data_IF_722808614433
#
_entry.id   IF_722808614433
#
_cell.length_a   1.000
_cell.length_b   1.000
_cell.length_c   1.000
_cell.angle_alpha   90.00
_cell.angle_beta   90.00
_cell.angle_gamma   90.00
#
_symmetry.space_group_name_H-M   'P 1'
#
loop_
_entity.id
_entity.type
_entity.pdbx_description
1 polymer ?
#
# COMPACT_ATOMS: atom_id res chain seq x y z
N UNK A 1 -10.39 59.91 14.74
CA UNK A 1 -10.37 58.43 15.42
C UNK A 1 -9.71 57.42 15.16
N UNK A 2 -8.87 57.01 16.35
CA UNK A 2 -8.03 56.00 16.22
C UNK A 2 -7.94 55.08 15.89
N UNK A 3 -7.11 54.06 15.05
CA UNK A 3 -7.07 52.77 14.38
C UNK A 3 -7.25 51.47 15.58
N UNK A 4 -7.42 52.04 16.90
CA UNK A 4 -7.21 51.16 17.80
C UNK A 4 -8.54 50.70 18.88
N UNK A 5 -9.36 50.97 18.16
CA UNK A 5 -11.03 50.66 19.12
C UNK A 5 -11.67 49.51 18.31
N UNK A 6 -11.14 48.73 17.47
CA UNK A 6 -11.65 47.27 16.90
C UNK A 6 -10.78 45.97 18.76
N UNK A 7 -11.76 46.02 19.43
CA UNK A 7 -11.50 45.34 20.36
C UNK A 7 -11.86 44.17 19.68
N UNK A 8 -11.02 43.16 19.65
CA UNK A 8 -10.82 41.92 18.60
C UNK A 8 -11.96 41.21 20.18
N UNK A 9 -13.37 41.33 20.28
CA UNK A 9 -14.15 40.09 21.17
C UNK A 9 -14.65 38.55 19.67
N UNK A 10 -13.97 37.87 19.55
CA UNK A 10 -13.77 36.80 19.43
C UNK A 10 -12.69 36.01 19.80
N UNK A 11 -13.26 35.41 21.51
CA UNK A 11 -12.06 34.67 21.94
C UNK A 11 -11.53 32.99 21.08
N UNK A 12 -11.33 33.20 20.21
CA UNK A 12 -11.24 32.25 19.14
C UNK A 12 -10.21 32.70 18.19
N UNK A 13 -8.82 32.49 18.39
CA UNK A 13 -7.76 32.92 17.73
C UNK A 13 -7.60 32.31 15.80
N UNK A 14 -6.87 32.70 15.37
CA UNK A 14 -7.05 31.99 13.61
C UNK A 14 -6.98 30.42 13.63
N UNK A 15 -6.13 29.94 14.60
CA UNK A 15 -5.82 28.34 14.54
C UNK A 15 -7.09 27.76 15.47
N UNK A 16 -8.50 28.61 15.55
CA UNK A 16 -9.28 27.38 16.12
C UNK A 16 -10.46 27.31 15.07
N UNK A 17 -10.19 27.69 13.48
CA UNK A 17 -10.86 27.26 12.46
C UNK A 17 -10.37 25.86 11.84
N UNK A 18 -9.48 25.84 12.36
CA UNK A 18 -8.80 24.40 12.56
C UNK A 18 -9.35 23.32 13.26
N UNK A 19 -9.49 23.44 14.27
CA UNK A 19 -10.18 22.18 15.25
C UNK A 19 -11.67 22.56 15.62
N UNK A 20 -12.50 22.79 14.53
CA UNK A 20 -13.74 22.70 14.97
C UNK A 20 -14.57 21.32 14.05
N UNK A 21 -14.77 20.40 14.43
CA UNK A 21 -15.60 19.24 13.80
C UNK A 21 -17.27 19.79 13.49
N UNK A 22 -17.60 20.63 12.56
CA UNK A 22 -18.82 20.69 12.21
C UNK A 22 -19.01 22.01 12.59
N UNK A 23 -18.24 23.10 12.53
CA UNK A 23 -18.61 24.18 13.14
C UNK A 23 -20.05 25.33 12.29
N UNK A 24 -20.75 25.65 13.53
CA UNK A 24 -21.65 26.36 13.01
C UNK A 24 -21.53 27.66 12.85
N UNK A 25 -20.66 28.50 12.67
CA UNK A 25 -20.70 30.19 12.68
C UNK A 25 -21.57 31.19 12.13
N UNK A 26 -21.91 32.19 12.75
CA UNK A 26 -22.85 33.01 12.85
C UNK A 26 -22.16 34.47 12.15
N UNK A 27 -22.36 35.30 11.53
CA UNK A 27 -21.72 36.30 10.93
C UNK A 27 -22.58 37.37 11.46
N UNK A 28 -21.70 38.10 12.59
CA UNK A 28 -22.47 39.37 12.67
C UNK A 28 -22.23 40.58 11.79
N UNK A 29 -23.06 40.97 10.99
CA UNK A 29 -23.00 42.46 10.16
C UNK A 29 -22.99 43.48 11.20
N UNK A 30 -22.38 44.79 11.18
CA UNK A 30 -22.45 45.86 12.08
C UNK A 30 -23.58 46.64 11.74
N UNK A 31 -24.90 46.26 11.00
CA UNK A 31 -26.14 46.58 10.69
C UNK A 31 -27.20 45.53 11.06
N UNK A 32 -28.17 46.19 11.39
CA UNK A 32 -29.99 45.08 11.50
C UNK A 32 -30.21 44.50 10.54
N UNK A 33 -29.00 43.24 9.86
CA UNK A 33 -28.84 42.68 9.18
C UNK A 33 -29.00 40.99 10.19
N UNK A 34 -30.14 40.37 9.74
CA UNK A 34 -30.05 38.93 10.75
C UNK A 34 -28.51 38.08 10.35
N UNK A 35 -28.21 37.93 11.09
CA UNK A 35 -26.77 36.81 10.78
C UNK A 35 -26.81 35.86 9.91
N UNK A 36 -26.18 35.22 9.13
CA UNK A 36 -26.18 34.66 8.07
C UNK A 36 -25.52 33.43 8.95
N UNK A 37 -26.35 32.14 9.10
CA UNK A 37 -25.43 30.90 9.49
C UNK A 37 -24.71 30.13 8.65
N UNK A 38 -23.42 30.17 8.48
CA UNK A 38 -22.55 29.61 7.38
C UNK A 38 -22.53 28.19 8.38
N UNK A 39 -22.45 27.15 7.87
CA UNK A 39 -22.01 25.79 8.17
C UNK A 39 -20.78 25.41 7.28
N UNK A 40 -19.79 25.01 8.24
CA UNK A 40 -18.80 24.72 7.94
C UNK A 40 -18.78 23.46 7.69
N UNK A 41 -19.08 22.33 6.64
CA UNK A 41 -19.28 20.72 6.68
C UNK A 41 -17.79 20.56 6.41
N UNK A 42 -17.05 19.82 6.95
CA UNK A 42 -15.57 18.99 6.50
C UNK A 42 -16.34 18.07 5.94
N UNK A 43 -15.44 17.73 5.16
CA UNK A 43 -15.36 16.87 3.69
C UNK A 43 -15.59 15.62 4.75
N UNK A 44 -16.58 14.57 4.21
CA UNK A 44 -16.73 13.28 5.39
C UNK A 44 -15.52 12.26 4.83
N UNK A 45 -14.71 11.57 5.65
CA UNK A 45 -13.65 10.49 5.34
C UNK A 45 -14.37 9.32 4.40
N UNK A 46 -15.63 8.58 4.37
CA UNK A 46 -16.15 8.17 3.17
C UNK A 46 -16.48 8.72 2.04
N UNK A 47 -16.41 10.04 1.81
CA UNK A 47 -16.28 10.39 0.34
C UNK A 47 -14.99 10.42 -0.48
N UNK A 48 -14.08 9.94 -0.06
CA UNK A 48 -12.54 9.63 -0.22
C UNK A 48 -12.15 8.67 -1.54
N UNK A 49 -13.19 7.59 -1.61
CA UNK A 49 -13.25 6.44 -2.51
C UNK A 49 -14.10 7.60 -3.53
N UNK A 50 -15.04 8.44 -3.82
CA UNK A 50 -15.62 9.33 -4.80
C UNK A 50 -14.75 10.06 -5.09
N UNK A 51 -14.23 11.39 -4.50
CA UNK A 51 -12.75 11.80 -4.88
C UNK A 51 -11.51 11.30 -5.84
N UNK A 52 -11.47 9.67 -5.28
CA UNK A 52 -10.11 8.90 -6.25
C UNK A 52 -11.01 8.77 -7.60
N UNK A 53 -12.06 7.98 -7.78
CA UNK A 53 -12.90 7.73 -8.99
C UNK A 53 -12.83 9.10 -9.69
N UNK A 54 -13.10 10.38 -9.19
CA UNK A 54 -13.23 11.59 -9.89
C UNK A 54 -11.95 11.68 -10.69
N UNK A 55 -10.47 11.56 -9.66
CA UNK A 55 -9.27 11.47 -11.00
C UNK A 55 -8.93 10.30 -11.39
N UNK A 56 -9.59 9.48 -11.71
CA UNK A 56 -9.75 8.65 -12.18
C UNK A 56 -8.69 7.10 -11.35
N UNK A 57 -8.31 7.33 -10.23
CA UNK A 57 -7.56 6.38 -9.40
C UNK A 57 -8.45 5.46 -8.99
N UNK A 58 -9.46 4.52 -9.81
CA UNK A 58 -10.27 3.00 -9.55
C UNK A 58 -9.21 2.30 -8.76
N UNK A 59 -8.56 1.91 -8.38
CA UNK A 59 -7.80 0.68 -8.36
C UNK A 59 -7.69 1.07 -6.56
N UNK A 60 -7.31 2.70 -5.92
CA UNK A 60 -6.99 3.27 -4.98
C UNK A 60 -8.33 3.40 -4.60
N UNK A 61 -9.56 3.83 -5.43
CA UNK A 61 -11.02 3.97 -4.75
C UNK A 61 -11.41 2.30 -4.02
N UNK A 62 -11.30 1.52 -4.73
CA UNK A 62 -11.49 0.10 -4.59
C UNK A 62 -10.98 -0.55 -3.28
N UNK A 63 -9.66 -0.09 -3.14
CA UNK A 63 -9.06 -0.85 -2.25
C UNK A 63 -9.21 0.22 -0.94
N UNK A 64 -9.37 1.68 -0.72
CA UNK A 64 -10.53 2.25 0.15
C UNK A 64 -11.95 1.76 0.57
N UNK A 65 -12.39 1.90 -0.57
CA UNK A 65 -13.73 1.42 -0.18
C UNK A 65 -14.01 -0.20 0.27
N UNK A 66 -13.52 -0.45 -0.21
CA UNK A 66 -13.20 -2.40 0.35
C UNK A 66 -12.41 -2.01 1.74
N UNK A 67 -11.72 -0.84 2.11
CA UNK A 67 -11.61 -0.74 3.44
C UNK A 67 -12.45 -0.58 4.59
N UNK A 68 -13.53 0.56 4.31
CA UNK A 68 -14.59 1.28 5.15
C UNK A 68 -15.88 -0.16 5.09
N UNK A 69 -16.12 -0.67 3.61
CA UNK A 69 -16.92 -1.94 3.97
C UNK A 69 -16.56 -2.90 4.51
N UNK A 70 -15.29 -3.17 5.05
CA UNK A 70 -14.80 -4.46 6.35
C UNK A 70 -15.50 -4.06 7.19
N UNK A 71 -15.86 -5.25 8.31
CA UNK A 71 -15.54 -5.27 9.50
C UNK A 71 -14.73 -4.28 10.25
N UNK A 72 -14.84 -3.75 11.35
CA UNK A 72 -14.11 -2.92 12.11
C UNK A 72 -12.69 -4.38 12.94
N UNK A 73 -11.83 -4.04 12.10
CA UNK A 73 -10.25 -4.98 12.52
C UNK A 73 -9.52 -3.89 12.28
N UNK A 74 -8.65 -4.23 13.16
CA UNK A 74 -7.18 -3.66 12.93
C UNK A 74 -6.33 -4.72 13.09
N UNK A 75 -5.08 -4.20 11.93
CA UNK A 75 -3.91 -5.30 11.59
C UNK A 75 -2.89 -4.95 12.88
N UNK A 76 -2.54 -6.45 13.41
CA UNK A 76 -1.37 -6.23 14.22
C UNK A 76 0.02 -5.41 13.81
N UNK A 77 0.08 -4.77 14.52
CA UNK A 77 1.50 -4.13 14.33
C UNK A 77 2.95 -4.77 14.29
N UNK A 78 2.62 -5.73 14.99
CA UNK A 78 3.94 -6.87 14.87
C UNK A 78 3.54 -7.80 13.47
N UNK A 79 3.02 -7.95 12.83
CA UNK A 79 2.64 -7.89 11.16
C UNK A 79 3.63 -7.32 10.54
N UNK A 80 3.98 -6.44 10.76
CA UNK A 80 5.09 -5.73 9.80
C UNK A 80 6.50 -6.07 9.55
N UNK A 81 6.49 -6.84 11.04
CA UNK A 81 8.01 -7.36 10.72
C UNK A 81 7.98 -9.05 10.65
N UNK A 82 9.48 -9.37 9.77
CA UNK A 82 8.96 -10.65 8.90
C UNK A 82 8.77 -11.69 10.06
N UNK A 83 9.38 -11.78 10.88
CA UNK A 83 9.37 -12.81 12.14
C UNK A 83 8.09 -13.18 12.54
N UNK A 84 6.88 -11.82 12.53
CA UNK A 84 5.39 -12.27 12.93
C UNK A 84 4.80 -11.98 12.13
N UNK A 85 4.99 -12.24 10.79
CA UNK A 85 4.08 -12.35 9.88
C UNK A 85 3.15 -13.14 9.92
N UNK A 86 2.04 -13.47 9.80
CA UNK A 86 1.19 -15.03 9.28
C UNK A 86 1.58 -15.45 8.46
N UNK A 87 1.57 -17.23 8.50
CA UNK A 87 1.31 -17.92 7.12
C UNK A 87 0.65 -17.20 6.39
N UNK A 88 0.97 -16.90 5.32
CA UNK A 88 0.13 -16.49 4.31
C UNK A 88 -1.10 -17.05 3.87
N UNK A 89 -1.01 -18.70 3.88
CA UNK A 89 -1.88 -19.60 3.55
C UNK A 89 -3.38 -19.50 4.22
N UNK A 90 -2.91 -19.41 5.83
CA UNK A 90 -3.83 -19.30 6.78
C UNK A 90 -4.48 -18.23 7.34
N UNK A 91 -4.30 -16.63 6.17
CA UNK A 91 -5.32 -15.78 6.29
C UNK A 91 -6.59 -15.78 5.61
N UNK A 92 -7.30 -15.11 6.30
CA UNK A 92 -8.62 -15.16 6.16
C UNK A 92 -8.70 -14.19 5.13
N UNK A 93 -10.21 -14.57 4.07
CA UNK A 93 -10.56 -13.58 3.71
C UNK A 93 -10.90 -11.81 4.29
N UNK A 94 -11.40 -12.14 5.02
CA UNK A 94 -11.29 -10.97 5.73
C UNK A 94 -9.99 -9.78 5.70
N UNK A 95 -9.09 -10.27 5.75
CA UNK A 95 -7.58 -10.02 6.07
C UNK A 95 -6.90 -10.44 5.08
N UNK A 96 -7.22 -10.97 3.78
CA UNK A 96 -6.56 -10.86 2.58
C UNK A 96 -6.98 -10.02 1.19
N UNK A 97 -6.81 -8.98 0.59
CA UNK A 97 -7.03 -8.96 -1.26
C UNK A 97 -6.67 -9.95 -1.95
N UNK A 98 -6.95 -10.93 -2.54
CA UNK A 98 -6.40 -10.92 -3.56
C UNK A 98 -7.15 -10.69 -5.31
N UNK A 99 -7.63 -10.13 -5.04
CA UNK A 99 -8.86 -9.41 -6.26
C UNK A 99 -8.37 -7.74 -7.06
N UNK A 100 -8.47 -7.27 -6.31
CA UNK A 100 -8.51 -5.89 -6.70
C UNK A 100 -6.90 -5.43 -7.26
N UNK A 101 -6.03 -5.53 -6.66
CA UNK A 101 -4.86 -5.17 -7.16
C UNK A 101 -3.85 -6.38 -8.87
N UNK A 102 -4.27 -6.11 -9.37
CA UNK A 102 -3.63 -6.49 -10.43
C UNK A 102 -2.22 -6.14 -11.06
N UNK A 103 -1.25 -7.41 -11.86
CA UNK A 103 -0.12 -7.33 -12.25
C UNK A 103 -0.41 -6.40 -13.11
N UNK A 104 -1.55 -6.86 -14.09
CA UNK A 104 -1.57 -6.06 -15.26
C UNK A 104 -1.76 -4.29 -15.36
N UNK A 105 -2.65 -4.17 -13.91
CA UNK A 105 -2.53 -2.86 -13.95
C UNK A 105 -1.03 -2.05 -13.42
N UNK A 106 -0.75 -2.74 -12.85
CA UNK A 106 0.95 -2.41 -11.99
C UNK A 106 1.55 -1.48 -13.27
N UNK A 107 1.95 -3.13 -14.07
CA UNK A 107 2.77 -2.88 -15.16
C UNK A 107 2.62 -2.25 -15.71
N UNK A 108 1.56 -1.29 -15.95
CA UNK A 108 1.27 0.19 -16.41
C UNK A 108 2.34 1.31 -16.24
N UNK A 109 2.80 1.39 -14.82
CA UNK A 109 3.34 2.33 -14.03
C UNK A 109 4.96 2.31 -14.15
N UNK A 110 5.55 2.86 -14.67
CA UNK A 110 7.35 2.81 -15.11
C UNK A 110 7.66 2.04 -13.79
N UNK A 111 7.69 2.25 -12.38
CA UNK A 111 8.21 2.09 -11.17
C UNK A 111 8.23 0.80 -10.96
N UNK A 112 6.73 0.31 -11.28
CA UNK A 112 6.63 -1.13 -11.30
C UNK A 112 7.40 -1.69 -11.85
N UNK A 113 7.44 -1.64 -13.30
CA UNK A 113 8.38 -1.94 -14.16
C UNK A 113 9.77 -2.76 -13.77
N UNK A 114 10.09 -1.13 -13.35
CA UNK A 114 11.68 -1.37 -12.75
C UNK A 114 11.78 -2.09 -11.42
N UNK A 115 10.65 -2.05 -10.66
CA UNK A 115 10.85 -3.04 -9.33
C UNK A 115 10.94 -4.51 -10.04
N UNK A 116 10.46 -5.07 -11.25
CA UNK A 116 10.17 -6.08 -11.68
C UNK A 116 11.19 -6.50 -12.27
N UNK A 117 12.51 -5.96 -12.39
CA UNK A 117 13.46 -6.14 -13.47
C UNK A 117 14.46 -6.41 -12.47
N UNK A 118 14.15 -5.36 -11.43
CA UNK A 118 15.40 -5.18 -9.77
C UNK A 118 14.70 -6.50 -9.22
N UNK A 119 13.63 -7.10 -9.04
CA UNK A 119 13.20 -8.53 -8.24
C UNK A 119 14.06 -9.73 -9.42
N UNK A 120 14.00 -9.63 -10.73
CA UNK A 120 14.41 -10.69 -11.47
C UNK A 120 15.90 -10.73 -10.95
N UNK A 121 16.48 -9.29 -11.52
CA UNK A 121 18.13 -9.28 -11.35
C UNK A 121 18.75 -10.51 -10.38
N UNK A 122 18.00 -10.55 -9.04
CA UNK A 122 18.23 -11.04 -7.88
C UNK A 122 18.04 -12.00 -8.01
N UNK A 123 17.84 -13.08 -8.30
CA UNK A 123 17.10 -14.98 -8.69
C UNK A 123 18.35 -15.42 -8.36
N UNK A 124 19.84 -15.01 -8.69
CA UNK A 124 21.02 -15.78 -8.28
C UNK A 124 21.99 -14.80 -7.27
N UNK A 125 21.21 -13.87 -6.53
CA UNK A 125 22.30 -13.46 -5.22
C UNK A 125 22.24 -14.45 -4.11
N UNK A 126 23.42 -14.48 -3.28
CA UNK A 126 23.68 -15.44 -2.19
C UNK A 126 22.45 -15.29 -0.96
N UNK A 127 21.64 -14.56 -1.17
CA UNK A 127 20.45 -14.55 -0.40
C UNK A 127 19.53 -15.36 -1.21
N UNK A 128 18.91 -14.99 -2.40
CA UNK A 128 18.50 -15.50 -3.19
C UNK A 128 18.53 -17.16 -2.48
N UNK A 129 20.06 -17.29 -3.55
CA UNK A 129 19.94 -18.90 -3.51
C UNK A 129 20.46 -19.56 -2.00
N UNK A 130 20.20 -19.39 -1.07
CA UNK A 130 20.37 -19.37 0.76
C UNK A 130 18.85 -19.89 0.80
N UNK A 131 18.16 -18.87 0.63
CA UNK A 131 16.17 -18.89 0.67
C UNK A 131 15.61 -20.18 0.17
N UNK A 132 16.34 -20.32 -1.98
CA UNK A 132 15.76 -21.38 -2.16
C UNK A 132 16.18 -22.62 -1.51
N UNK A 133 17.65 -22.89 -1.19
CA UNK A 133 17.78 -23.89 -0.66
C UNK A 133 16.55 -24.85 0.93
N UNK A 134 16.62 -23.64 1.64
CA UNK A 134 15.43 -23.58 2.74
C UNK A 134 14.65 -23.89 2.04
N UNK A 135 13.81 -23.46 1.18
CA UNK A 135 12.81 -23.90 0.60
C UNK A 135 12.68 -24.99 -0.38
N UNK A 136 13.61 -25.45 -0.46
CA UNK A 136 13.84 -26.93 -1.77
C UNK A 136 13.74 -27.90 -0.63
N UNK A 137 14.67 -27.96 0.94
CA UNK A 137 14.64 -28.76 1.86
C UNK A 137 13.39 -28.66 2.84
N UNK A 138 12.23 -27.78 3.11
CA UNK A 138 11.53 -27.82 3.61
C UNK A 138 10.21 -28.93 2.58
N UNK A 139 10.72 -28.39 1.26
CA UNK A 139 10.11 -29.33 -0.04
C UNK A 139 10.57 -30.97 0.37
N UNK A 140 11.31 -31.52 0.88
CA UNK A 140 12.36 -32.68 0.77
C UNK A 140 12.69 -33.10 -0.05
N UNK A 141 13.73 -31.71 -0.83
CA UNK A 141 15.37 -32.30 -1.19
C UNK A 141 16.44 -32.76 -0.30
N UNK A 142 17.11 -33.59 -0.91
CA UNK A 142 18.17 -34.37 -0.45
C UNK A 142 19.15 -34.56 -1.27
N UNK A 143 20.77 -35.17 -0.89
CA UNK A 143 21.78 -35.78 -1.65
C UNK A 143 20.92 -36.27 -3.18
N UNK A 144 20.27 -37.41 -2.76
CA UNK A 144 19.40 -38.28 -3.79
C UNK A 144 18.50 -38.20 -4.24
N UNK A 145 17.50 -37.26 -3.96
CA UNK A 145 16.29 -36.94 -4.04
C UNK A 145 15.77 -35.68 -4.71
N UNK A 146 15.76 -35.50 -6.21
CA UNK A 146 15.15 -34.64 -6.96
C UNK A 146 13.65 -34.36 -6.30
N UNK A 147 13.92 -32.95 -6.13
CA UNK A 147 12.84 -32.29 -5.60
C UNK A 147 12.23 -31.20 -6.76
N UNK A 148 10.43 -30.84 -6.91
CA UNK A 148 10.07 -30.11 -7.83
C UNK A 148 9.18 -29.16 -6.61
N UNK A 149 10.12 -27.72 -7.20
CA UNK A 149 9.35 -26.34 -6.56
C UNK A 149 8.39 -26.07 -7.19
N UNK A 150 7.25 -25.85 -6.59
CA UNK A 150 5.88 -24.87 -6.89
C UNK A 150 5.41 -25.41 -8.15
N UNK A 151 4.51 -24.70 -8.83
CA UNK A 151 3.52 -24.75 -9.54
C UNK A 151 3.31 -23.31 -10.59
N UNK A 152 3.38 -23.35 -11.41
CA UNK A 152 2.62 -22.04 -12.64
C UNK A 152 0.98 -21.97 -12.40
N UNK A 153 0.43 -22.77 -11.26
CA UNK A 153 -0.81 -22.91 -10.89
C UNK A 153 -1.17 -22.01 -9.30
N UNK A 154 -0.50 -21.55 -9.14
CA UNK A 154 -0.17 -21.39 -7.66
C UNK A 154 -1.20 -19.55 -7.59
N UNK A 155 -1.50 -19.75 -6.68
CA UNK A 155 -1.92 -18.38 -6.01
C UNK A 155 -0.80 -17.03 -5.61
N UNK A 156 -0.64 -16.24 -5.52
CA UNK A 156 0.15 -15.23 -4.69
C UNK A 156 0.79 -16.02 -3.64
N UNK A 157 -0.01 -16.14 -2.68
CA UNK A 157 -0.32 -16.44 -1.05
C UNK A 157 0.57 -18.36 -1.04
N UNK A 158 0.36 -18.93 -2.14
CA UNK A 158 0.89 -20.21 -2.11
C UNK A 158 2.40 -19.86 -2.98
N UNK A 159 2.66 -19.38 -3.19
CA UNK A 159 4.06 -18.99 -3.84
C UNK A 159 4.57 -18.30 -2.87
N UNK A 160 4.31 -17.40 -2.13
CA UNK A 160 4.90 -16.67 -1.03
C UNK A 160 5.16 -17.99 0.15
N UNK A 161 4.70 -18.72 0.58
CA UNK A 161 4.61 -19.21 1.17
C UNK A 161 5.81 -20.78 1.01
N UNK A 162 5.45 -21.13 -0.46
CA UNK A 162 6.56 -21.85 -0.70
C UNK A 162 7.52 -21.44 -1.77
N UNK A 163 7.51 -20.98 -2.42
CA UNK A 163 8.81 -20.64 -3.51
C UNK A 163 9.31 -19.17 -3.67
N UNK A 164 8.79 -18.15 -2.68
CA UNK A 164 9.50 -16.86 -3.23
C UNK A 164 10.80 -16.63 -2.69
N UNK A 165 11.78 -16.02 -3.50
CA UNK A 165 12.56 -16.55 -2.94
C UNK A 165 13.63 -14.92 -2.79
N UNK A 166 12.91 -13.71 -3.68
CA UNK A 166 13.64 -12.63 -3.12
C UNK A 166 12.54 -11.02 -3.82
N UNK A 167 12.83 -10.18 -3.27
CA UNK A 167 11.98 -9.10 -3.39
C UNK A 167 12.56 -7.88 -4.24
N UNK A 168 12.20 -7.04 -4.16
CA UNK A 168 12.45 -5.17 -4.68
C UNK A 168 11.06 -4.58 -4.51
N UNK A 169 11.52 -3.18 -3.18
CA UNK A 169 10.97 -1.81 -3.18
C UNK A 169 10.59 -1.07 -4.17
N UNK A 170 9.41 -0.61 -4.30
CA UNK A 170 9.26 0.42 -5.22
C UNK A 170 8.05 1.49 -4.59
N UNK A 171 8.06 3.05 -5.15
CA UNK A 171 7.49 4.09 -4.61
C UNK A 171 8.23 4.66 -3.58
N UNK A 172 7.86 5.91 -3.24
CA UNK A 172 8.48 6.92 -2.51
C UNK A 172 7.86 8.11 -2.70
N UNK A 173 7.85 9.20 -1.35
CA UNK A 173 7.38 9.94 -0.73
C UNK A 173 7.24 11.15 -2.06
N UNK A 174 8.17 10.92 -2.79
CA UNK A 174 8.04 12.49 -4.13
C UNK A 174 7.60 11.19 -5.05
N UNK A 175 6.88 10.21 -5.23
CA UNK A 175 6.52 9.51 -6.41
C UNK A 175 5.20 10.33 -6.74
N UNK A 176 5.14 10.22 -8.59
CA UNK A 176 3.98 10.98 -8.61
C UNK A 176 2.78 10.48 -8.19
N UNK A 177 1.76 11.83 -8.01
CA UNK A 177 0.44 11.12 -7.31
C UNK A 177 -0.46 10.79 -8.15
N UNK A 178 -0.41 9.47 -8.16
CA UNK A 178 -1.52 8.99 -9.40
C UNK A 178 -2.29 7.92 -8.74
N UNK A 179 -3.18 7.05 -9.39
CA UNK A 179 -3.57 5.89 -8.92
C UNK A 179 -2.88 4.98 -7.85
N UNK A 180 -1.75 4.28 -8.52
CA UNK A 180 -0.86 3.58 -8.19
C UNK A 180 -0.24 4.26 -6.47
N UNK A 181 0.18 5.55 -6.72
CA UNK A 181 0.07 6.10 -5.50
C UNK A 181 -0.82 6.28 -4.39
N UNK A 182 -1.76 6.30 -4.63
CA UNK A 182 -3.00 6.22 -3.91
C UNK A 182 -3.51 5.18 -3.06
N UNK A 183 -3.32 3.59 -3.96
CA UNK A 183 -3.48 2.88 -3.85
C UNK A 183 -2.42 1.86 -3.06
N UNK A 184 -1.38 1.96 -3.40
CA UNK A 184 -0.17 1.61 -2.63
C UNK A 184 0.86 3.01 -1.69
N UNK A 185 1.02 3.49 -2.22
CA UNK A 185 2.61 4.13 -1.60
C UNK A 185 3.27 3.75 -2.34
N UNK A 186 4.04 3.17 -0.67
CA UNK A 186 5.35 2.26 -0.89
C UNK A 186 4.91 0.69 -0.77
N UNK A 187 5.17 0.00 -2.12
CA UNK A 187 5.02 -1.54 -2.39
C UNK A 187 6.52 -2.75 -2.54
N UNK A 188 6.06 -3.77 -2.24
CA UNK A 188 6.76 -4.64 -2.53
C UNK A 188 6.71 -5.44 -3.96
N UNK A 189 7.62 -5.90 -4.73
CA UNK A 189 7.04 -6.67 -5.48
C UNK A 189 7.98 -7.81 -5.24
N UNK A 190 7.27 -8.75 -4.56
CA UNK A 190 8.29 -10.07 -4.47
C UNK A 190 8.17 -11.06 -5.97
N UNK A 191 9.60 -11.74 -5.87
CA UNK A 191 9.85 -12.63 -7.41
C UNK A 191 9.96 -14.43 -6.33
N UNK A 192 9.04 -15.61 -7.21
CA UNK A 192 8.98 -16.75 -6.67
C UNK A 192 9.30 -17.30 -7.66
N UNK A 193 9.98 -18.38 -7.82
CA UNK A 193 10.31 -19.38 -8.53
C UNK A 193 10.04 -20.82 -9.07
N UNK A 194 9.45 -21.76 -10.14
CA UNK A 194 8.89 -22.98 -10.17
C UNK A 194 9.97 -23.80 -10.78
N UNK A 195 10.32 -24.76 -10.27
CA UNK A 195 11.11 -25.86 -11.00
C UNK A 195 11.87 -26.84 -10.70
N UNK A 196 13.01 -27.58 -10.77
CA UNK A 196 13.15 -28.40 -10.23
C UNK A 196 14.75 -29.10 -10.02
N UNK A 197 15.11 -29.87 -8.83
CA UNK A 197 16.32 -29.74 -8.55
C UNK A 197 16.86 -31.72 -9.68
N UNK A 198 18.19 -30.87 -10.14
CA UNK A 198 18.99 -32.08 -10.52
C UNK A 198 20.78 -31.82 -9.99
N UNK A 199 21.06 -33.27 -10.30
CA UNK A 199 22.56 -33.51 -9.87
C UNK A 199 23.34 -33.90 -10.82
N UNK A 200 24.36 -33.15 -11.02
CA UNK A 200 25.60 -33.64 -11.83
C UNK A 200 26.76 -34.61 -11.08
N UNK A 201 27.50 -36.11 -11.27
CA UNK A 201 28.66 -36.15 -10.70
C UNK A 201 29.33 -35.63 -11.03
N UNK A 202 30.27 -34.77 -10.42
CA UNK A 202 31.47 -34.19 -10.54
C UNK A 202 32.58 -35.42 -11.03
N UNK A 203 33.11 -34.93 -12.13
CA UNK A 203 33.98 -35.84 -13.00
C UNK A 203 35.95 -35.55 -11.99
N UNK A 204 36.03 -37.24 -11.32
CA UNK A 204 37.29 -37.98 -10.34
C UNK A 204 36.91 -37.49 -8.75
N UNK A 205 35.40 -37.37 -8.58
CA UNK A 205 35.28 -37.47 -6.96
C UNK A 205 33.92 -38.19 -7.24
N UNK A 206 33.55 -38.36 -5.61
CA UNK A 206 32.03 -39.06 -5.44
C UNK A 206 31.16 -38.00 -5.09
N UNK A 207 31.37 -37.03 -5.04
CA UNK A 207 30.60 -35.49 -4.81
C UNK A 207 29.86 -35.37 -5.87
N UNK A 208 28.32 -34.83 -5.49
CA UNK A 208 27.27 -34.42 -6.48
C UNK A 208 27.50 -32.47 -6.14
N UNK A 209 27.35 -32.66 -7.91
CA UNK A 209 26.60 -30.88 -7.92
C UNK A 209 25.45 -30.49 -8.28
N UNK A 210 24.92 -30.05 -6.94
CA UNK A 210 23.54 -30.03 -7.67
C UNK A 210 23.10 -28.89 -8.12
N UNK A 211 21.75 -28.19 -8.98
CA UNK A 211 21.47 -27.81 -9.70
C UNK A 211 19.57 -27.42 -9.35
N UNK A 212 19.53 -26.52 -9.76
CA UNK A 212 17.59 -25.69 -10.16
C UNK A 212 17.58 -25.27 -11.54
N UNK A 213 16.64 -25.90 -12.20
CA UNK A 213 16.16 -25.80 -13.45
C UNK A 213 15.01 -25.00 -12.93
N UNK A 214 14.85 -23.43 -13.50
CA UNK A 214 14.21 -22.76 -13.01
C UNK A 214 12.87 -23.16 -14.32
N UNK A 215 11.63 -23.22 -14.53
CA UNK A 215 10.74 -22.93 -15.24
C UNK A 215 9.84 -22.37 -15.48
N UNK A 216 9.22 -21.69 -14.41
CA UNK A 216 9.14 -20.21 -14.08
C UNK A 216 9.70 -19.88 -13.86
N UNK A 217 9.67 -17.75 -13.94
CA UNK A 217 9.64 -16.72 -12.43
C UNK A 217 7.93 -16.22 -12.41
N UNK A 218 7.94 -16.17 -11.34
CA UNK A 218 6.61 -15.33 -11.11
C UNK A 218 6.75 -14.21 -10.12
N UNK A 219 6.47 -13.28 -10.81
CA UNK A 219 5.97 -12.03 -10.10
C UNK A 219 4.96 -11.16 -9.40
N UNK A 220 4.89 -10.67 -8.27
CA UNK A 220 3.18 -10.14 -7.78
C UNK A 220 3.68 -9.20 -6.69
N UNK A 221 2.98 -8.37 -6.32
CA UNK A 221 2.44 -7.12 -4.73
C UNK A 221 2.15 -8.22 -4.25
N UNK A 222 2.90 -7.79 -2.91
CA UNK A 222 2.48 -7.88 -1.43
C UNK A 222 2.84 -6.64 -1.03
N UNK A 223 1.52 -6.17 -0.34
CA UNK A 223 1.46 -5.02 0.74
C UNK A 223 0.10 -5.31 2.05
N UNK A 224 0.38 -4.15 2.48
CA UNK A 224 -0.43 -4.14 3.95
C UNK A 224 -1.19 -2.84 3.81
N UNK A 225 -2.57 -3.09 3.14
CA UNK A 225 -3.39 -1.80 3.72
C UNK A 225 -3.88 -1.54 5.04
N UNK A 226 -3.16 -1.02 5.62
CA UNK A 226 -3.65 -0.56 7.20
C UNK A 226 -3.80 1.02 7.31
N UNK A 227 -4.56 1.83 8.55
CA UNK A 227 -4.21 3.03 9.36
C UNK A 227 -3.52 2.90 10.45
N UNK A 228 -2.82 2.21 10.57
CA UNK A 228 -1.69 2.38 12.27
C UNK A 228 -0.45 3.36 12.16
N UNK A 229 -0.23 3.79 13.10
CA UNK A 229 0.67 4.59 13.39
C UNK A 229 0.83 6.56 13.26
N UNK A 230 1.68 6.99 12.65
CA UNK A 230 1.42 8.40 12.38
C UNK A 230 1.48 8.47 11.17
N UNK A 231 0.11 9.23 10.24
CA UNK A 231 0.79 9.67 8.84
C UNK A 231 -0.11 10.54 8.49
N UNK A 232 0.13 11.50 7.47
CA UNK A 232 -0.46 12.11 6.79
C UNK A 232 -0.78 11.91 5.10
N UNK A 233 -2.13 11.94 5.27
CA UNK A 233 -2.46 11.09 3.88
C UNK A 233 -3.06 12.19 2.75
N UNK A 234 -3.22 13.29 3.05
CA UNK A 234 -3.10 14.22 1.93
C UNK A 234 -3.97 15.30 2.35
N UNK A 235 -4.25 16.54 1.59
CA UNK A 235 -5.59 17.18 1.79
C UNK A 235 -6.78 17.23 0.61
N UNK A 236 -7.83 16.96 0.97
CA UNK A 236 -9.02 16.38 0.40
C UNK A 236 -10.02 16.96 -0.12
N UNK A 237 -10.81 17.47 -1.26
CA UNK A 237 -11.57 17.99 -1.09
C UNK A 237 -12.79 16.78 -1.93
N UNK A 238 -13.97 17.19 -2.11
CA UNK A 238 -14.94 16.02 -2.70
C UNK A 238 -14.64 15.43 -3.49
N UNK A 239 -13.61 16.32 -5.08
CA UNK A 239 -13.32 15.80 -6.28
C UNK A 239 -12.15 15.26 -6.25
N UNK A 240 -11.13 15.60 -5.29
CA UNK A 240 -9.75 15.08 -5.49
C UNK A 240 -8.79 15.36 -4.04
N UNK A 241 -7.82 15.03 -4.39
CA UNK A 241 -6.78 15.24 -3.35
C UNK A 241 -5.62 16.80 -3.67
N UNK A 242 -5.50 17.57 -3.12
CA UNK A 242 -5.04 18.56 -3.42
C UNK A 242 -3.55 18.13 -3.64
N UNK A 243 -2.57 19.06 -4.76
CA UNK A 243 -1.12 18.63 -4.66
C UNK A 243 -0.26 19.73 -3.65
N UNK A 244 0.91 18.69 -3.64
CA UNK A 244 1.84 19.26 -2.47
C UNK A 244 1.71 20.77 -2.35
N UNK A 245 2.01 21.38 -3.61
CA UNK A 245 1.98 22.61 -2.87
C UNK A 245 0.61 23.55 -2.96
N UNK A 246 -0.20 22.95 -3.26
CA UNK A 246 -1.84 23.39 -2.93
C UNK A 246 -2.16 23.17 -1.49
N UNK A 247 -1.23 22.15 -1.01
CA UNK A 247 -1.34 21.76 0.39
C UNK A 247 -0.83 23.14 1.29
N UNK A 248 0.27 23.38 0.97
CA UNK A 248 1.12 24.52 1.09
C UNK A 248 0.56 25.56 1.60
N UNK A 249 -0.07 25.75 0.04
CA UNK A 249 -0.97 27.30 0.26
C UNK A 249 -2.22 27.36 1.26
N UNK A 250 -3.23 25.94 1.77
CA UNK A 250 -3.81 25.70 2.80
C UNK A 250 -3.47 25.94 3.48
N UNK A 251 -2.35 26.35 4.26
CA UNK A 251 -1.53 26.47 5.56
C UNK A 251 -1.46 27.83 6.04
N UNK A 252 -1.90 28.33 5.09
CA UNK A 252 -2.13 30.19 5.00
C UNK A 252 -3.39 30.81 4.72
N UNK A 253 -3.88 31.51 6.03
CA UNK A 253 -4.98 32.14 5.88
C UNK A 253 -5.68 32.14 4.53
N UNK A 254 -5.39 33.62 3.90
CA UNK A 254 -5.47 33.61 2.29
C UNK A 254 -5.89 32.35 1.36
N UNK A 255 -4.66 31.72 1.38
CA UNK A 255 -4.67 30.27 0.55
C UNK A 255 -5.61 29.53 0.60
N UNK A 256 -6.14 29.31 2.31
CA UNK A 256 -7.08 28.13 2.36
C UNK A 256 -8.48 28.68 2.15
N UNK A 257 -8.79 29.88 2.11
CA UNK A 257 -10.00 30.35 1.50
C UNK A 257 -10.02 30.42 -0.24
N UNK A 258 -8.86 30.75 -0.74
CA UNK A 258 -8.40 30.73 -2.08
C UNK A 258 -9.17 29.47 -2.50
N UNK A 259 -8.63 27.98 -2.00
CA UNK A 259 -8.92 26.91 -2.23
C UNK A 259 -10.76 26.78 -2.02
N UNK A 260 -10.65 27.30 -0.56
CA UNK A 260 -12.44 26.40 -0.16
C UNK A 260 -13.12 27.53 -1.42
N UNK A 261 -13.29 28.25 -1.70
CA UNK A 261 -13.54 29.02 -2.77
C UNK A 261 -13.70 28.37 -4.35
N UNK A 262 -12.62 28.01 -4.60
CA UNK A 262 -12.21 27.29 -5.89
C UNK A 262 -12.65 26.03 -5.80
N UNK A 263 -12.63 25.28 -5.05
CA UNK A 263 -12.75 23.94 -5.06
C UNK A 263 -13.77 23.50 -3.63
N UNK A 264 -14.03 23.97 -3.19
CA UNK A 264 -15.04 23.84 -2.01
C UNK A 264 -14.31 23.08 -0.90
N UNK A 265 -15.12 22.42 0.40
CA UNK A 265 -14.78 22.16 1.73
C UNK A 265 -13.74 21.32 1.13
N UNK A 266 -12.51 20.86 2.27
CA UNK A 266 -11.53 19.98 2.43
C UNK A 266 -11.27 19.61 3.46
N UNK A 267 -10.58 18.75 3.70
CA UNK A 267 -10.12 18.10 4.80
C UNK A 267 -8.70 17.58 4.75
N UNK A 268 -7.43 17.78 6.16
CA UNK A 268 -6.75 17.34 6.32
C UNK A 268 -6.86 15.90 6.92
N UNK A 269 -6.45 14.67 5.75
CA UNK A 269 -6.72 13.24 6.11
C UNK A 269 -6.00 12.48 6.43
N UNK A 270 -5.63 11.64 7.72
CA UNK A 270 -4.43 11.46 8.52
C UNK A 270 -5.00 9.99 8.95
N UNK A 271 -4.11 9.02 9.17
CA UNK A 271 -4.33 7.65 9.62
C UNK A 271 -5.40 7.46 11.23
N UNK A 272 -5.19 8.66 11.57
CA UNK A 272 -6.18 8.66 13.24
C UNK A 272 -7.66 8.99 12.63
N UNK A 273 -8.00 9.79 11.54
CA UNK A 273 -9.02 9.91 10.67
C UNK A 273 -10.06 8.37 11.14
N UNK A 274 -9.05 7.81 10.34
CA UNK A 274 -9.46 6.30 10.18
C UNK A 274 -9.54 5.45 11.13
N UNK A 275 -8.93 5.57 11.76
CA UNK A 275 -8.93 4.57 13.24
C UNK A 275 -10.53 5.03 14.43
N UNK A 276 -10.35 7.10 14.42
CA UNK A 276 -11.25 7.09 14.90
C UNK A 276 -12.71 6.68 14.33
N UNK A 277 -12.97 6.44 12.70
CA UNK A 277 -13.60 5.98 11.90
C UNK A 277 -14.09 4.45 12.90
N UNK A 278 -13.25 3.71 12.61
CA UNK A 278 -12.75 2.57 12.79
C UNK A 278 -13.82 1.93 14.13
N UNK A 279 -13.56 2.90 15.58
CA UNK A 279 -14.38 2.79 16.82
C UNK A 279 -15.71 3.37 16.66
N UNK A 280 -15.91 4.33 15.80
CA UNK A 280 -17.31 5.14 15.53
C UNK A 280 -18.53 4.63 15.28
N UNK A 281 -17.56 3.86 13.87
CA UNK A 281 -18.95 3.09 13.15
C UNK A 281 -18.44 1.67 12.97
N UNK A 282 -18.24 1.10 13.71
CA UNK A 282 -17.46 -0.67 13.75
C UNK A 282 -17.58 -0.95 12.21
N UNK A 283 -17.00 -0.30 11.86
CA UNK A 283 -16.37 -0.27 10.19
C UNK A 283 -15.06 -0.09 10.23
N UNK A 284 -14.20 -0.28 8.72
CA UNK A 284 -13.11 -0.44 8.76
C UNK A 284 -11.51 -1.18 8.83
N UNK A 285 -11.73 -2.30 8.22
CA UNK A 285 -10.96 -3.13 8.32
C UNK A 285 -9.93 -3.18 7.63
N UNK A 286 -8.48 -3.20 8.28
CA UNK A 286 -7.35 -3.29 7.94
C UNK A 286 -7.07 -4.65 6.93
N UNK A 287 -6.21 -5.11 5.68
CA UNK A 287 -6.15 -5.99 5.00
C UNK A 287 -4.01 -6.43 4.60
N UNK A 288 -3.87 -7.28 4.28
CA UNK A 288 -3.10 -7.35 3.41
C UNK A 288 -3.33 -7.60 1.84
N UNK A 289 -2.84 -7.00 0.75
CA UNK A 289 -2.96 -7.16 -0.46
C UNK A 289 -2.25 -7.96 -1.28
N UNK A 290 -2.47 -8.95 -2.00
CA UNK A 290 -1.19 -9.81 -3.15
C UNK A 290 -2.67 -9.64 -4.66
N UNK A 291 -1.39 -9.48 -5.36
CA UNK A 291 -1.92 -9.27 -6.58
C UNK A 291 -2.09 -10.67 -6.98
N UNK A 292 -2.89 -10.55 -8.23
CA UNK A 292 -1.90 -12.30 -9.43
C UNK A 292 -0.69 -12.37 -9.55
N UNK A 293 -0.29 -13.44 -9.98
CA UNK A 293 0.85 -13.54 -10.71
C UNK A 293 1.30 -13.17 -11.61
N UNK A 294 2.21 -12.00 -12.15
CA UNK A 294 2.57 -12.25 -13.45
C UNK A 294 3.65 -13.75 -13.72
N UNK A 295 3.93 -14.58 -14.39
CA UNK A 295 4.39 -15.41 -15.17
C UNK A 295 5.17 -15.34 -16.12
N UNK A 296 6.56 -15.46 -16.03
CA UNK A 296 7.79 -15.59 -17.46
C UNK A 296 8.08 -16.73 -17.21
N UNK A 297 8.29 -17.70 -18.40
CA UNK A 297 8.83 -18.78 -18.46
C UNK A 297 10.90 -18.35 -18.51
N UNK A 298 11.50 -19.01 -17.82
CA UNK A 298 12.52 -19.18 -18.06
C UNK A 298 13.25 -20.22 -17.81
N UNK A 299 14.31 -20.80 -18.56
CA UNK A 299 15.51 -21.95 -18.29
C UNK A 299 16.61 -21.43 -17.51
N UNK A 300 16.68 -20.34 -16.63
CA UNK A 300 17.56 -20.80 -15.92
C UNK A 300 18.00 -21.55 -15.42
N UNK A 301 19.49 -21.87 -14.97
CA UNK A 301 19.97 -22.95 -13.90
C UNK A 301 20.97 -21.95 -13.04
N UNK A 302 20.37 -22.64 -11.31
CA UNK A 302 20.61 -21.88 -10.13
C UNK A 302 21.51 -22.96 -9.61
N UNK A 303 22.81 -22.63 -9.24
CA UNK A 303 24.03 -23.25 -8.76
C UNK A 303 23.61 -23.59 -7.62
N UNK A 304 23.28 -24.77 -7.01
CA UNK A 304 23.04 -25.23 -5.43
C UNK A 304 24.26 -25.02 -4.60
N UNK A 305 25.56 -25.87 -5.28
CA UNK A 305 27.26 -26.39 -4.95
C UNK A 305 26.59 -27.96 -4.78
N UNK A 306 27.58 -28.22 -3.88
CA UNK A 306 27.41 -29.69 -3.38
C UNK A 306 26.73 -30.34 -1.83
N UNK A 307 26.16 -31.19 -1.47
CA UNK A 307 25.66 -31.56 -0.30
C UNK A 307 26.83 -31.57 1.08
N UNK A 308 26.77 -30.88 1.88
CA UNK A 308 27.37 -30.94 3.63
C UNK A 308 26.89 -32.22 4.01
#
# INVERSE_FOLDING_TARGET
>A
MSLNDFQRTNALGPDTYFALPQGISRTYAPLDTPPKKVIIENLALSRVPGAMRNMGWDTAAALMQRWFDSPAWEMPEEWKERETQPDPISLSPAQCDESIVKMEWAMQFERCRQAVEVAESRLKTVNAVNRLKELLKEAGWRDHIDCQLGSNTMSARQMDACAQVNFAKFGSAWSTLDDMYGALGFATIKVGVTGKTFSQKMSGTQHRQHYFQVEHVGFYIRDHYDFNGIQYLGTWTEDRVLTKSETLITLHPQGNLIVRLKDGPFAAITNANFRNYRVEKIKGGDFIIYSDIMWKKSDQIIELGTWL
#
